data_IF_611010667642
#
_entry.id   IF_611010667642
#
_cell.length_a   1.000
_cell.length_b   1.000
_cell.length_c   1.000
_cell.angle_alpha   90.00
_cell.angle_beta   90.00
_cell.angle_gamma   90.00
#
_symmetry.space_group_name_H-M   'P 1'
#
loop_
_entity.id
_entity.type
_entity.pdbx_description
1 polymer ?
#
# COMPACT_ATOMS: atom_id res chain seq x y z
N UNK A 1 52.71 -9.35 49.03
CA UNK A 1 51.59 -10.17 49.34
C UNK A 1 50.89 -9.64 48.17
N UNK A 2 52.07 -8.79 46.97
CA UNK A 2 51.02 -8.12 46.60
C UNK A 2 51.36 -7.81 45.20
N UNK A 3 51.91 -9.04 44.53
CA UNK A 3 52.37 -9.70 43.15
C UNK A 3 51.92 -10.77 42.22
N UNK A 4 50.78 -11.25 43.06
CA UNK A 4 50.31 -12.62 42.52
C UNK A 4 49.08 -12.59 41.92
N UNK A 5 48.15 -10.84 41.52
CA UNK A 5 47.03 -10.39 41.09
C UNK A 5 47.10 -10.13 39.72
N UNK A 6 48.31 -9.37 39.19
CA UNK A 6 47.90 -9.04 37.83
C UNK A 6 48.84 -9.78 36.90
N UNK A 7 49.10 -11.20 36.98
CA UNK A 7 49.16 -12.45 36.10
C UNK A 7 47.95 -13.43 35.89
N UNK A 8 46.96 -12.89 36.13
CA UNK A 8 45.63 -13.32 35.81
C UNK A 8 45.02 -12.78 35.13
N UNK A 9 44.79 -11.51 35.14
CA UNK A 9 44.32 -10.66 33.89
C UNK A 9 45.23 -10.72 32.94
N UNK A 10 45.94 -10.52 32.50
CA UNK A 10 46.95 -10.96 31.12
C UNK A 10 46.41 -12.29 30.40
N UNK A 11 46.12 -13.06 30.91
CA UNK A 11 45.59 -14.14 30.17
C UNK A 11 44.18 -14.23 29.77
N UNK A 12 43.84 -13.30 30.41
CA UNK A 12 41.88 -13.68 29.37
C UNK A 12 41.82 -12.47 28.10
N UNK A 13 42.91 -12.11 28.07
CA UNK A 13 42.88 -10.92 27.13
C UNK A 13 43.27 -11.58 25.28
N UNK A 14 43.64 -12.91 25.63
CA UNK A 14 44.46 -13.24 24.36
C UNK A 14 43.19 -14.42 23.65
N UNK A 15 41.74 -14.82 24.56
CA UNK A 15 41.17 -15.72 24.20
C UNK A 15 39.86 -14.98 23.39
N UNK A 16 40.12 -13.92 22.94
CA UNK A 16 39.26 -13.17 22.17
C UNK A 16 39.40 -12.35 20.47
N UNK A 17 40.94 -12.88 19.92
CA UNK A 17 40.93 -12.39 18.81
C UNK A 17 40.75 -13.60 17.96
N UNK A 18 40.01 -14.58 17.63
CA UNK A 18 40.32 -15.36 16.66
C UNK A 18 38.54 -14.94 15.74
N UNK A 19 39.31 -13.39 14.94
CA UNK A 19 38.64 -13.39 13.64
C UNK A 19 38.39 -14.28 13.17
N UNK A 20 37.13 -14.95 12.72
CA UNK A 20 36.30 -15.59 11.87
C UNK A 20 36.94 -15.21 10.26
N UNK A 21 38.20 -15.06 9.99
CA UNK A 21 38.05 -15.08 8.77
C UNK A 21 37.09 -15.76 7.47
N UNK A 22 36.07 -14.95 7.14
CA UNK A 22 34.62 -15.43 6.33
C UNK A 22 35.82 -15.29 4.87
N UNK A 23 36.25 -15.96 4.36
CA UNK A 23 36.54 -15.74 3.28
C UNK A 23 36.53 -14.70 2.98
N UNK A 24 37.25 -13.61 2.61
CA UNK A 24 37.16 -12.75 1.70
C UNK A 24 36.14 -12.39 0.27
N UNK A 25 35.30 -12.16 0.90
CA UNK A 25 34.68 -11.83 -0.69
C UNK A 25 35.68 -11.03 -2.10
N UNK A 26 35.79 -11.74 -2.99
CA UNK A 26 36.97 -11.25 -3.82
C UNK A 26 36.02 -9.92 -4.32
N UNK A 27 36.31 -8.37 -3.63
CA UNK A 27 35.58 -7.38 -4.08
C UNK A 27 36.21 -6.71 -5.06
N UNK A 28 37.58 -7.51 -5.93
CA UNK A 28 38.21 -6.62 -6.94
C UNK A 28 37.25 -6.33 -8.33
N UNK A 29 36.23 -7.05 -8.52
CA UNK A 29 34.91 -7.10 -9.73
C UNK A 29 34.19 -5.96 -9.17
N UNK A 30 34.00 -5.76 -7.93
CA UNK A 30 32.72 -4.54 -7.50
C UNK A 30 34.14 -3.12 -7.39
N UNK A 31 34.68 -3.14 -6.89
CA UNK A 31 35.76 -2.10 -6.57
C UNK A 31 36.38 -1.65 -7.77
N UNK A 32 36.31 -1.61 -9.18
CA UNK A 32 36.54 -1.11 -10.51
C UNK A 32 36.57 0.36 -10.81
N UNK A 33 37.36 1.37 -9.98
CA UNK A 33 37.08 2.46 -9.96
C UNK A 33 37.66 3.14 -11.28
N UNK A 34 38.25 2.52 -12.25
CA UNK A 34 38.48 2.97 -13.64
C UNK A 34 37.69 3.20 -14.42
N UNK A 35 36.23 3.04 -14.15
CA UNK A 35 35.13 2.96 -15.27
C UNK A 35 33.81 3.69 -14.02
N UNK A 36 33.41 4.23 -14.01
CA UNK A 36 32.06 5.15 -13.57
C UNK A 36 31.02 4.74 -14.35
N UNK A 37 29.90 3.71 -14.26
CA UNK A 37 29.05 3.39 -15.22
C UNK A 37 27.75 4.63 -15.23
N UNK A 38 27.12 4.93 -16.07
CA UNK A 38 25.47 5.23 -16.28
C UNK A 38 24.73 4.18 -16.55
N UNK A 39 24.30 4.43 -15.83
CA UNK A 39 22.54 3.23 -15.26
C UNK A 39 21.38 4.40 -15.54
N UNK A 40 19.95 3.71 -16.12
CA UNK A 40 18.96 4.65 -15.71
C UNK A 40 17.84 4.10 -14.53
N UNK A 41 17.68 4.59 -13.75
CA UNK A 41 16.22 4.24 -12.87
C UNK A 41 15.39 5.01 -12.81
N UNK A 42 13.91 4.63 -12.81
CA UNK A 42 12.65 5.15 -12.70
C UNK A 42 12.71 6.51 -11.35
N UNK A 43 11.63 7.06 -10.98
CA UNK A 43 11.56 7.58 -9.91
C UNK A 43 11.59 6.91 -8.21
N UNK A 44 11.09 5.64 -8.74
CA UNK A 44 11.24 4.59 -7.36
C UNK A 44 12.45 3.86 -7.02
N UNK A 45 14.00 4.37 -7.95
CA UNK A 45 14.65 3.61 -8.14
C UNK A 45 15.25 2.46 -9.09
N UNK A 46 13.92 2.20 -9.62
CA UNK A 46 14.03 0.72 -10.45
C UNK A 46 14.61 1.01 -11.61
N UNK A 47 15.73 -0.06 -12.20
CA UNK A 47 16.44 0.39 -12.99
C UNK A 47 16.52 -0.87 -14.05
N UNK A 48 15.36 -1.90 -14.33
CA UNK A 48 15.42 -2.47 -15.54
C UNK A 48 14.01 -2.44 -15.81
N UNK A 49 12.96 -2.61 -15.69
CA UNK A 49 11.32 -2.24 -15.48
C UNK A 49 10.76 -1.65 -14.65
N UNK A 50 9.15 -1.59 -15.11
CA UNK A 50 8.50 -1.26 -14.05
C UNK A 50 6.98 -1.05 -14.64
N UNK A 51 5.74 -1.27 -14.13
CA UNK A 51 4.86 -1.24 -14.51
C UNK A 51 3.88 -0.20 -13.81
N UNK A 52 3.52 0.75 -14.75
CA UNK A 52 2.26 1.97 -14.16
C UNK A 52 0.87 1.45 -14.74
N UNK A 53 -0.30 1.76 -14.08
CA UNK A 53 -1.72 2.40 -14.45
C UNK A 53 -1.55 3.92 -14.92
N UNK A 54 -2.06 4.32 -16.04
CA UNK A 54 -3.02 5.35 -16.24
C UNK A 54 -4.23 5.74 -16.55
N UNK A 55 -4.34 7.25 -16.83
CA UNK A 55 -6.06 7.33 -17.03
C UNK A 55 -5.87 8.67 -17.94
N UNK A 56 -6.33 8.11 -18.99
CA UNK A 56 -6.26 9.14 -20.00
C UNK A 56 -4.74 9.55 -20.47
N UNK A 57 -4.03 10.45 -19.44
CA UNK A 57 -2.53 10.45 -19.95
C UNK A 57 -1.59 9.75 -18.11
N UNK A 58 -0.37 9.51 -18.62
CA UNK A 58 0.30 9.33 -17.64
C UNK A 58 1.73 10.03 -18.21
N UNK A 59 2.32 10.31 -16.40
CA UNK A 59 4.23 10.45 -16.96
C UNK A 59 4.30 10.25 -15.44
N UNK A 60 5.99 9.75 -16.20
CA UNK A 60 6.76 9.23 -15.01
C UNK A 60 8.43 10.23 -14.94
N UNK A 61 8.70 10.14 -14.67
CA UNK A 61 10.35 10.68 -13.94
C UNK A 61 11.58 9.30 -14.54
N UNK A 62 12.45 9.67 -15.01
CA UNK A 62 13.73 9.04 -15.06
C UNK A 62 14.70 9.43 -15.09
N UNK A 63 15.63 8.97 -13.69
CA UNK A 63 16.77 9.75 -13.65
C UNK A 63 18.09 9.00 -14.04
N UNK A 64 18.72 9.48 -14.13
CA UNK A 64 20.27 8.54 -14.87
C UNK A 64 21.52 8.90 -13.82
N UNK A 65 22.10 7.98 -13.54
CA UNK A 65 22.91 7.67 -11.99
C UNK A 65 23.85 7.22 -12.28
N UNK A 66 25.08 7.45 -11.85
CA UNK A 66 26.30 6.98 -11.71
C UNK A 66 26.95 6.17 -10.82
N UNK A 67 27.82 5.21 -10.47
CA UNK A 67 28.11 4.15 -9.86
C UNK A 67 28.74 4.62 -9.28
N UNK A 68 29.90 6.24 -9.17
CA UNK A 68 30.41 6.99 -8.35
C UNK A 68 30.39 8.58 -8.75
N UNK A 69 30.56 9.78 -7.97
CA UNK A 69 30.32 11.22 -8.33
C UNK A 69 30.92 10.84 -9.58
N UNK A 70 30.72 11.92 -10.20
CA UNK A 70 31.54 12.44 -11.68
C UNK A 70 32.79 13.64 -11.26
N UNK A 71 33.55 13.14 -12.10
CA UNK A 71 34.88 14.12 -11.65
C UNK A 71 34.32 15.70 -12.43
N UNK A 72 33.75 15.36 -13.77
CA UNK A 72 33.65 16.54 -14.61
C UNK A 72 32.05 16.39 -14.85
N UNK A 73 31.51 17.15 -15.18
CA UNK A 73 29.92 17.57 -16.11
C UNK A 73 29.98 16.71 -16.86
N UNK A 74 28.99 15.85 -17.19
CA UNK A 74 28.69 14.21 -18.11
C UNK A 74 26.79 14.80 -18.43
N UNK A 75 26.67 14.94 -19.68
CA UNK A 75 25.63 14.70 -20.67
C UNK A 75 24.83 13.51 -20.39
N UNK A 76 23.87 13.23 -20.53
CA UNK A 76 22.95 12.23 -20.89
C UNK A 76 21.69 12.45 -21.57
N UNK A 77 20.99 11.66 -22.42
CA UNK A 77 19.50 11.51 -23.26
C UNK A 77 19.32 9.94 -23.30
N UNK A 78 17.60 10.32 -22.84
CA UNK A 78 16.86 8.70 -23.00
C UNK A 78 16.32 9.25 -24.21
N UNK A 79 16.35 8.17 -24.81
CA UNK A 79 15.23 7.51 -26.20
C UNK A 79 14.54 6.79 -26.51
N UNK A 80 13.62 6.51 -26.93
CA UNK A 80 12.84 6.00 -27.43
C UNK A 80 13.09 4.43 -28.32
N UNK A 81 13.89 3.54 -28.02
CA UNK A 81 14.19 2.59 -28.82
C UNK A 81 13.80 1.44 -28.78
N UNK A 82 12.67 0.99 -30.02
CA UNK A 82 12.00 -0.44 -30.04
C UNK A 82 12.87 -1.62 -29.93
N UNK A 83 14.14 -1.75 -30.05
CA UNK A 83 15.48 -3.05 -29.96
C UNK A 83 15.14 -3.11 -28.76
N UNK A 84 15.21 -2.24 -28.05
CA UNK A 84 14.79 -2.97 -26.53
C UNK A 84 13.96 -3.60 -26.09
N UNK A 85 12.56 -3.23 -26.33
CA UNK A 85 12.00 -4.31 -25.97
C UNK A 85 11.68 -5.58 -27.13
N UNK A 86 12.19 -5.68 -28.12
CA UNK A 86 12.53 -7.06 -28.92
C UNK A 86 13.60 -7.50 -28.14
N UNK A 87 14.80 -7.10 -27.74
CA UNK A 87 15.70 -7.87 -26.75
C UNK A 87 15.36 -8.34 -25.56
N UNK A 88 13.91 -7.60 -25.01
CA UNK A 88 13.31 -7.75 -23.64
C UNK A 88 11.96 -8.80 -24.29
N UNK A 89 11.55 -9.48 -25.10
CA UNK A 89 10.57 -10.28 -25.55
C UNK A 89 11.60 -11.49 -26.10
N UNK A 90 12.38 -11.35 -26.92
CA UNK A 90 13.39 -12.26 -26.89
C UNK A 90 13.97 -13.12 -25.47
N UNK A 91 14.64 -12.25 -24.61
CA UNK A 91 15.31 -12.94 -23.11
C UNK A 91 13.69 -13.68 -22.49
N UNK A 92 12.97 -13.13 -22.04
CA UNK A 92 11.75 -13.87 -21.31
C UNK A 92 11.19 -13.80 -21.92
N UNK A 93 10.90 -14.37 -23.43
CA UNK A 93 9.76 -15.55 -24.12
C UNK A 93 8.67 -14.59 -23.94
N UNK A 94 8.46 -13.63 -24.38
CA UNK A 94 7.13 -12.48 -23.99
C UNK A 94 6.70 -12.26 -25.38
N UNK A 95 5.65 -11.12 -25.54
CA UNK A 95 5.13 -10.92 -26.52
C UNK A 95 4.25 -9.76 -26.22
N UNK A 96 5.30 -8.97 -25.91
CA UNK A 96 4.50 -7.77 -25.32
C UNK A 96 4.46 -6.67 -26.55
N UNK A 97 3.46 -5.89 -26.62
CA UNK A 97 3.78 -4.79 -27.84
C UNK A 97 4.10 -3.35 -27.63
N UNK A 98 4.75 -2.83 -28.45
CA UNK A 98 5.08 -1.62 -28.02
C UNK A 98 3.99 -0.54 -27.79
N UNK A 99 3.78 0.57 -26.25
CA UNK A 99 3.01 1.98 -26.96
C UNK A 99 3.27 2.57 -28.30
N UNK A 100 3.23 2.72 -29.57
CA UNK A 100 3.30 3.80 -30.46
C UNK A 100 4.40 4.83 -30.03
N UNK A 101 5.25 5.21 -30.48
CA UNK A 101 6.42 5.88 -30.52
C UNK A 101 5.44 7.38 -30.02
N UNK A 102 4.79 7.62 -31.54
CA UNK A 102 3.62 9.18 -31.58
C UNK A 102 2.69 9.39 -29.89
N UNK A 103 2.40 8.47 -29.02
CA UNK A 103 1.94 8.57 -27.85
C UNK A 103 2.54 8.62 -27.13
N UNK A 104 3.86 8.49 -26.90
CA UNK A 104 4.99 9.28 -25.88
C UNK A 104 6.01 10.25 -26.41
N UNK A 105 6.16 11.16 -25.32
CA UNK A 105 7.03 12.70 -25.37
C UNK A 105 8.17 12.43 -24.34
N UNK A 106 9.28 12.32 -24.54
CA UNK A 106 10.63 12.30 -23.46
C UNK A 106 11.14 13.74 -23.20
N UNK A 107 11.00 14.49 -22.22
CA UNK A 107 11.40 16.14 -22.30
C UNK A 107 12.57 15.71 -21.17
N UNK A 108 13.26 16.65 -21.61
CA UNK A 108 14.86 17.03 -20.77
C UNK A 108 16.41 16.71 -21.69
N UNK A 109 16.85 16.96 -20.74
CA UNK A 109 18.32 16.27 -21.25
C UNK A 109 18.93 15.66 -19.58
N UNK A 110 19.75 14.78 -19.07
CA UNK A 110 20.13 14.37 -18.20
C UNK A 110 21.80 15.11 -17.72
N UNK A 111 21.66 15.74 -16.70
CA UNK A 111 23.22 16.49 -16.66
C UNK A 111 23.43 16.05 -15.19
N UNK A 112 24.53 15.68 -14.99
CA UNK A 112 24.95 15.28 -13.83
C UNK A 112 26.31 16.23 -14.25
N UNK A 113 26.22 16.94 -12.88
CA UNK A 113 27.42 18.19 -12.50
C UNK A 113 28.57 17.63 -11.94
N UNK A 114 29.79 18.33 -12.14
CA UNK A 114 31.56 17.73 -11.17
C UNK A 114 30.56 17.19 -9.60
N UNK A 115 31.22 16.27 -8.99
CA UNK A 115 30.93 15.64 -7.52
C UNK A 115 29.64 15.36 -7.40
N UNK A 116 28.48 14.56 -8.68
CA UNK A 116 27.25 14.60 -8.18
C UNK A 116 27.04 13.19 -8.86
N UNK A 117 26.60 12.45 -8.41
CA UNK A 117 25.99 10.65 -9.34
C UNK A 117 24.91 10.78 -9.61
N UNK A 118 23.93 11.88 -9.89
CA UNK A 118 22.74 11.62 -10.12
C UNK A 118 22.17 12.96 -11.00
N UNK A 119 21.49 12.79 -11.69
CA UNK A 119 20.52 13.93 -12.95
C UNK A 119 19.31 14.20 -12.47
N UNK A 120 19.23 15.43 -13.13
CA UNK A 120 18.01 16.20 -13.24
C UNK A 120 17.09 15.06 -13.81
N UNK A 121 15.79 15.09 -13.50
CA UNK A 121 14.75 14.71 -13.95
C UNK A 121 14.43 14.23 -15.93
N UNK A 122 14.81 13.59 -16.53
CA UNK A 122 13.94 13.26 -17.97
C UNK A 122 12.44 13.10 -17.77
N UNK A 123 11.47 13.33 -18.11
CA UNK A 123 10.17 13.26 -18.20
C UNK A 123 9.81 12.33 -18.94
N UNK A 124 9.27 11.23 -18.97
CA UNK A 124 8.18 10.13 -20.35
C UNK A 124 7.22 10.63 -19.89
N UNK A 125 6.00 11.02 -20.85
CA UNK A 125 4.85 11.73 -21.20
C UNK A 125 4.14 10.45 -21.64
N UNK A 126 2.73 10.09 -21.74
CA UNK A 126 2.59 9.16 -22.59
C UNK A 126 0.78 8.90 -22.68
N UNK A 127 0.34 8.74 -23.28
CA UNK A 127 -1.02 9.15 -23.67
C UNK A 127 -1.87 7.79 -24.29
N UNK A 128 -3.28 7.71 -23.97
CA UNK A 128 -4.13 6.80 -24.72
C UNK A 128 -4.27 6.82 -26.38
N UNK A 129 -4.75 6.07 -26.90
CA UNK A 129 -5.45 6.18 -28.25
C UNK A 129 -6.73 5.21 -28.56
N UNK A 130 -7.53 5.70 -29.13
CA UNK A 130 -9.00 4.82 -29.43
C UNK A 130 -8.29 3.11 -30.08
N UNK A 131 -7.49 3.06 -30.90
CA UNK A 131 -7.14 1.97 -31.51
C UNK A 131 -6.20 1.06 -30.55
N UNK A 132 -5.86 1.21 -29.10
CA UNK A 132 -5.02 0.35 -28.41
C UNK A 132 -6.49 -0.72 -27.61
N UNK A 133 -5.80 -1.69 -27.31
CA UNK A 133 -7.00 -2.70 -26.64
C UNK A 133 -7.30 -2.69 -25.19
N UNK A 134 -8.47 -2.77 -25.24
CA UNK A 134 -9.14 -2.60 -24.02
C UNK A 134 -8.10 -3.66 -22.94
N UNK A 135 -7.81 -3.21 -22.24
CA UNK A 135 -6.84 -4.05 -20.94
C UNK A 135 -5.53 -4.75 -21.67
N UNK A 136 -5.29 -3.73 -22.57
CA UNK A 136 -3.80 -3.89 -23.24
C UNK A 136 -2.62 -3.48 -21.96
N UNK A 137 -1.40 -4.13 -21.99
CA UNK A 137 -0.59 -3.88 -21.28
C UNK A 137 0.47 -3.68 -22.66
N UNK A 138 0.93 -2.06 -22.47
CA UNK A 138 1.48 -1.29 -23.89
C UNK A 138 3.24 -1.84 -22.94
N UNK A 139 4.65 -1.45 -23.55
CA UNK A 139 5.88 -1.34 -23.37
C UNK A 139 6.16 0.53 -24.00
N UNK A 140 6.80 0.84 -23.16
CA UNK A 140 7.41 2.24 -23.62
C UNK A 140 8.65 1.81 -23.24
N UNK A 141 10.08 1.29 -24.27
CA UNK A 141 11.36 0.84 -24.69
C UNK A 141 12.23 2.09 -24.44
N UNK A 142 13.01 2.50 -23.54
CA UNK A 142 13.81 3.15 -23.09
C UNK A 142 15.36 3.06 -23.57
N UNK A 143 16.01 4.02 -24.25
CA UNK A 143 17.61 3.70 -24.10
C UNK A 143 18.14 4.72 -23.75
N UNK A 144 19.13 4.61 -22.55
CA UNK A 144 20.47 5.86 -22.10
C UNK A 144 21.34 6.24 -23.43
N UNK A 145 22.04 6.99 -23.51
CA UNK A 145 22.48 7.18 -24.49
C UNK A 145 23.83 8.62 -23.73
N UNK A 146 25.15 8.42 -24.01
CA UNK A 146 25.81 9.24 -23.14
C UNK A 146 26.99 9.98 -24.60
N UNK A 147 26.99 10.88 -24.00
CA UNK A 147 28.82 11.18 -24.83
C UNK A 147 30.30 10.64 -24.76
N UNK A 148 30.19 9.70 -23.45
CA UNK A 148 31.32 8.99 -23.32
C UNK A 148 30.68 7.00 -23.19
N UNK A 149 31.81 6.46 -23.41
CA UNK A 149 31.64 5.23 -23.22
C UNK A 149 31.38 4.41 -22.12
N UNK A 150 30.71 5.63 -21.50
CA UNK A 150 30.10 4.13 -19.83
C UNK A 150 28.75 4.63 -19.49
N UNK A 151 27.94 4.39 -20.60
CA UNK A 151 26.53 3.27 -19.86
C UNK A 151 26.63 1.89 -19.85
N UNK A 152 26.00 1.82 -18.46
CA UNK A 152 25.85 0.19 -18.53
C UNK A 152 25.42 -0.77 -19.38
N UNK A 153 25.97 -1.68 -19.82
CA UNK A 153 25.21 -2.70 -21.12
C UNK A 153 24.45 -3.47 -20.46
N UNK A 154 23.72 -3.42 -18.90
CA UNK A 154 22.44 -4.04 -18.44
C UNK A 154 21.46 -3.00 -18.33
N UNK A 155 21.99 -2.03 -17.82
CA UNK A 155 20.84 -0.36 -17.26
C UNK A 155 21.20 0.18 -17.71
N UNK A 156 21.25 0.35 -18.97
CA UNK A 156 21.34 1.33 -20.03
C UNK A 156 19.96 1.27 -20.97
N UNK A 157 19.19 0.14 -19.90
CA UNK A 157 17.88 -0.08 -20.97
C UNK A 157 16.97 -0.17 -20.03
N UNK A 158 15.94 -0.13 -20.04
CA UNK A 158 14.69 0.09 -19.61
C UNK A 158 13.05 0.20 -20.07
N UNK A 159 12.21 -1.19 -19.66
CA UNK A 159 11.00 -1.31 -20.64
C UNK A 159 10.09 -0.87 -18.98
N UNK A 160 9.27 0.47 -19.88
CA UNK A 160 8.32 1.10 -18.51
C UNK A 160 6.74 0.26 -19.41
N UNK A 161 6.28 -0.64 -18.43
CA UNK A 161 4.82 -1.65 -18.63
C UNK A 161 4.07 -0.27 -18.32
N UNK A 162 2.96 0.10 -19.42
CA UNK A 162 1.97 1.18 -18.74
C UNK A 162 0.41 0.31 -19.63
N UNK A 163 -0.55 0.60 -18.67
CA UNK A 163 -1.89 0.06 -18.88
C UNK A 163 -2.84 0.88 -18.60
N UNK A 164 -3.63 1.41 -19.64
CA UNK A 164 -4.59 2.14 -19.89
C UNK A 164 -5.79 2.13 -19.00
N UNK A 165 -6.11 2.37 -17.90
CA UNK A 165 -7.41 1.96 -17.19
C UNK A 165 -8.92 2.67 -17.15
N UNK A 166 -8.78 3.81 -18.57
CA UNK A 166 -9.90 4.28 -18.83
C UNK A 166 -10.92 3.31 -19.51
N UNK A 167 -10.44 1.90 -20.26
CA UNK A 167 -11.62 1.62 -20.93
C UNK A 167 -12.07 0.53 -20.23
N UNK A 168 -11.72 0.76 -18.66
CA UNK A 168 -12.36 -0.07 -17.89
C UNK A 168 -13.33 0.19 -16.92
N UNK A 169 -14.70 -0.40 -16.69
CA UNK A 169 -15.64 0.69 -15.84
C UNK A 169 -15.10 -0.03 -14.42
N UNK A 170 -16.17 1.52 -13.69
CA UNK A 170 -15.73 1.41 -12.48
C UNK A 170 -16.22 0.06 -11.45
N UNK A 171 -16.21 0.60 -10.06
CA UNK A 171 -16.57 -0.22 -9.34
C UNK A 171 -18.09 -0.18 -9.07
N UNK A 172 -18.80 0.94 -9.69
CA UNK A 172 -20.25 1.68 -8.90
C UNK A 172 -21.15 0.27 -9.09
N UNK A 173 -21.75 -0.16 -8.28
CA UNK A 173 -22.91 -1.08 -8.79
C UNK A 173 -23.82 -0.61 -8.69
N UNK A 174 -25.13 -0.83 -9.32
CA UNK A 174 -26.54 -0.23 -9.44
C UNK A 174 -27.05 -0.32 -8.12
N UNK A 175 -26.98 -1.67 -7.58
CA UNK A 175 -27.80 -2.20 -6.46
C UNK A 175 -27.11 -1.18 -4.92
N UNK A 176 -25.95 -0.70 -4.87
CA UNK A 176 -25.49 -0.09 -3.58
C UNK A 176 -24.96 -0.43 -2.67
N UNK A 177 -24.40 -2.17 -2.90
CA UNK A 177 -23.89 -2.92 -2.12
C UNK A 177 -22.46 -2.99 -2.23
N UNK A 178 -21.57 -2.35 -1.25
CA UNK A 178 -20.42 -2.70 -1.12
C UNK A 178 -19.64 -3.82 -1.11
N UNK A 179 -18.42 -4.36 -1.72
CA UNK A 179 -17.61 -5.26 -1.05
C UNK A 179 -16.47 -4.64 -0.65
N UNK A 180 -15.90 -5.11 0.50
CA UNK A 180 -14.67 -4.61 0.82
C UNK A 180 -13.59 -5.24 1.39
N UNK A 181 -12.80 -5.37 0.43
CA UNK A 181 -11.50 -6.21 0.56
C UNK A 181 -10.25 -5.43 1.69
N UNK A 182 -10.06 -6.33 2.74
CA UNK A 182 -8.92 -5.69 3.82
C UNK A 182 -8.05 -6.56 3.33
N UNK A 183 -7.38 -6.22 3.01
CA UNK A 183 -5.73 -6.75 2.31
C UNK A 183 -4.39 -6.60 3.49
N UNK A 184 -4.61 -7.88 3.71
CA UNK A 184 -3.09 -7.98 4.40
C UNK A 184 -1.66 -6.78 3.40
N UNK A 185 -1.59 -6.05 4.07
CA UNK A 185 -0.36 -5.69 2.69
C UNK A 185 1.39 -5.58 3.27
N UNK A 186 1.43 -6.53 4.24
CA UNK A 186 2.85 -7.16 4.31
C UNK A 186 2.96 -8.46 3.24
N UNK A 187 1.87 -9.21 2.59
CA UNK A 187 1.50 -10.07 1.89
C UNK A 187 1.60 -9.88 0.49
N UNK A 188 0.58 -8.66 0.44
CA UNK A 188 0.05 -8.62 -0.99
C UNK A 188 0.10 -7.07 -1.42
N UNK A 189 -0.44 -7.31 -2.51
CA UNK A 189 -0.07 -5.56 -3.36
C UNK A 189 -1.60 -5.05 -3.71
N UNK A 190 -1.87 -3.90 -3.02
CA UNK A 190 -3.03 -3.53 -3.48
C UNK A 190 -3.70 -3.73 -4.80
N UNK A 191 -3.09 -3.37 -5.79
CA UNK A 191 -3.31 -3.25 -7.45
C UNK A 191 -4.20 -4.33 -7.43
N UNK A 192 -4.01 -5.61 -6.70
CA UNK A 192 -4.79 -7.01 -7.07
C UNK A 192 -6.23 -6.78 -6.74
N UNK A 193 -6.79 -6.01 -5.95
CA UNK A 193 -7.79 -5.14 -6.37
C UNK A 193 -8.59 -5.32 -7.77
N UNK A 194 -7.89 -4.98 -8.90
CA UNK A 194 -7.73 -4.12 -10.21
C UNK A 194 -8.27 -5.42 -10.95
N UNK A 195 -7.69 -6.93 -10.56
CA UNK A 195 -7.82 -8.36 -11.20
C UNK A 195 -9.37 -8.99 -11.21
N UNK A 196 -10.01 -8.30 -10.19
CA UNK A 196 -11.33 -9.04 -10.45
C UNK A 196 -12.52 -8.19 -10.93
N UNK A 197 -13.43 -8.66 -11.95
CA UNK A 197 -14.56 -7.44 -12.57
C UNK A 197 -15.55 -8.79 -12.29
N UNK A 198 -16.62 -8.41 -12.20
CA UNK A 198 -17.53 -9.18 -12.61
C UNK A 198 -18.64 -9.31 -14.30
N UNK A 199 -18.78 -11.01 -14.20
CA UNK A 199 -18.83 -11.06 -15.72
C UNK A 199 -19.74 -10.72 -16.50
N UNK A 200 -20.95 -10.18 -16.17
CA UNK A 200 -21.78 -9.70 -16.38
C UNK A 200 -21.44 -8.02 -16.67
N UNK A 201 -21.44 -7.50 -16.13
CA UNK A 201 -21.24 -5.78 -16.44
C UNK A 201 -19.89 -5.39 -16.63
N UNK A 202 -18.86 -6.16 -16.32
CA UNK A 202 -17.17 -5.98 -16.27
C UNK A 202 -16.91 -4.59 -15.52
N UNK A 203 -17.93 -4.64 -13.98
CA UNK A 203 -17.33 -3.58 -13.20
C UNK A 203 -15.95 -4.51 -12.25
N UNK A 204 -15.41 -3.51 -11.86
CA UNK A 204 -14.80 -4.24 -10.40
C UNK A 204 -15.30 -4.50 -9.16
N UNK A 205 -15.35 -5.78 -8.55
CA UNK A 205 -15.53 -6.41 -7.63
C UNK A 205 -15.83 -5.28 -6.13
N UNK A 206 -14.67 -5.53 -5.87
CA UNK A 206 -14.39 -4.03 -4.99
C UNK A 206 -14.88 -2.72 -4.80
N UNK A 207 -15.38 -2.57 -3.96
CA UNK A 207 -15.91 -0.85 -4.20
C UNK A 207 -14.70 -0.07 -3.17
N UNK A 208 -14.20 -1.00 -1.63
CA UNK A 208 -13.43 -0.43 -1.13
C UNK A 208 -12.70 -1.04 -0.45
N UNK A 209 -10.85 -0.90 -0.28
CA UNK A 209 -9.71 -1.32 -0.17
C UNK A 209 -9.05 -1.00 0.88
N UNK A 210 -9.25 -1.74 2.61
CA UNK A 210 -8.50 -1.44 3.55
C UNK A 210 -7.01 -1.71 3.74
N UNK A 211 -6.18 -1.02 3.74
CA UNK A 211 -5.04 -1.05 4.12
C UNK A 211 -4.40 -1.80 5.20
N UNK A 212 -4.54 -2.90 5.35
CA UNK A 212 -4.68 -3.85 6.71
C UNK A 212 -2.96 -3.89 6.89
N UNK A 213 -2.42 -3.39 8.25
CA UNK A 213 -2.63 -2.30 8.84
C UNK A 213 -1.75 -1.31 9.45
N UNK A 214 -1.72 -0.21 9.38
CA UNK A 214 -1.17 0.53 10.35
C UNK A 214 -1.47 0.46 11.47
N UNK A 215 -0.91 0.77 13.11
CA UNK A 215 -0.91 0.31 14.07
C UNK A 215 -1.02 1.47 15.75
N UNK A 216 -1.63 1.21 16.31
CA UNK A 216 -1.74 2.32 17.63
C UNK A 216 -0.86 2.04 18.60
N UNK A 217 -0.36 2.49 18.65
CA UNK A 217 1.32 2.20 19.39
C UNK A 217 1.56 3.81 20.47
N UNK A 218 2.21 3.40 21.35
CA UNK A 218 2.37 4.76 22.56
C UNK A 218 3.70 4.45 22.91
N UNK A 219 4.09 6.02 22.81
CA UNK A 219 5.46 6.52 22.84
C UNK A 219 5.88 7.03 24.68
N UNK A 220 6.51 6.15 25.06
CA UNK A 220 6.80 6.12 26.90
C UNK A 220 7.26 7.58 27.15
N UNK A 221 8.08 7.73 25.96
CA UNK A 221 9.04 9.34 26.44
C UNK A 221 7.93 10.40 26.37
N UNK A 222 6.71 10.64 25.29
CA UNK A 222 6.30 12.04 25.26
C UNK A 222 5.04 11.53 25.47
N UNK A 223 4.25 10.06 26.14
CA UNK A 223 3.32 9.76 26.97
C UNK A 223 2.55 9.95 25.87
N UNK A 224 2.40 9.70 24.67
CA UNK A 224 1.43 9.83 23.61
C UNK A 224 1.25 8.93 23.02
N UNK A 225 -0.35 9.04 22.19
CA UNK A 225 -0.43 7.65 21.32
C UNK A 225 -0.15 7.97 20.03
N UNK A 226 0.41 7.23 19.30
CA UNK A 226 0.71 7.40 17.73
C UNK A 226 0.23 6.42 16.95
N UNK A 227 0.00 6.78 15.76
CA UNK A 227 0.15 5.88 14.08
C UNK A 227 1.54 5.27 13.90
N UNK A 228 1.77 4.39 14.29
CA UNK A 228 2.98 3.29 13.83
C UNK A 228 2.67 2.86 12.17
N UNK A 229 3.49 3.09 11.34
CA UNK A 229 3.13 2.28 10.15
C UNK A 229 4.55 1.82 10.15
N UNK A 230 4.28 0.26 9.70
CA UNK A 230 5.46 -0.55 9.46
C UNK A 230 6.03 -0.23 7.90
N UNK A 231 7.14 -0.64 7.62
CA UNK A 231 7.73 -0.54 6.56
C UNK A 231 6.88 -0.65 5.15
N UNK A 232 6.17 -1.74 5.04
CA UNK A 232 4.95 -2.12 3.68
C UNK A 232 4.15 -1.10 3.53
N UNK A 233 3.52 -0.73 5.06
CA UNK A 233 2.77 0.59 4.97
C UNK A 233 3.26 2.11 4.38
N UNK A 234 4.03 1.77 5.24
CA UNK A 234 5.08 3.45 4.51
C UNK A 234 5.17 3.25 3.22
N UNK A 235 5.66 2.08 2.63
CA UNK A 235 6.30 2.15 1.63
C UNK A 235 4.85 2.45 -0.11
N UNK A 236 3.59 1.49 0.42
CA UNK A 236 2.58 1.85 -0.04
C UNK A 236 1.72 3.17 -0.07
N UNK A 237 2.15 3.72 1.31
CA UNK A 237 1.75 5.16 1.18
C UNK A 237 2.59 6.10 0.49
N UNK A 238 3.76 6.15 0.50
CA UNK A 238 4.98 7.17 0.01
C UNK A 238 4.43 6.79 -1.47
N UNK A 239 4.00 5.71 -2.29
CA UNK A 239 4.00 5.51 -3.45
C UNK A 239 2.40 5.72 -3.73
N UNK A 240 1.80 6.09 -3.00
CA UNK A 240 0.31 6.24 -3.31
C UNK A 240 -0.04 6.78 -5.15
N UNK A 241 0.69 7.68 -5.71
CA UNK A 241 0.13 7.34 -7.15
C UNK A 241 0.81 6.19 -7.79
N UNK A 242 1.46 5.25 -7.52
CA UNK A 242 1.19 3.72 -7.93
C UNK A 242 0.49 3.03 -7.76
N UNK A 243 0.35 2.69 -6.48
CA UNK A 243 -0.56 1.92 -5.37
C UNK A 243 -2.21 1.93 -5.44
N UNK A 244 -2.29 2.97 -4.85
CA UNK A 244 -3.38 3.85 -4.67
C UNK A 244 -4.19 4.38 -5.44
N UNK A 245 -4.07 5.97 -6.09
CA UNK A 245 -4.65 6.78 -6.88
C UNK A 245 -5.04 5.52 -8.01
N UNK A 246 -4.64 4.43 -8.54
CA UNK A 246 -5.58 3.93 -9.68
C UNK A 246 -6.44 3.01 -9.49
N UNK A 247 -6.29 2.91 -8.21
CA UNK A 247 -7.55 2.64 -7.13
C UNK A 247 -8.97 3.20 -7.13
N UNK A 248 -8.85 4.69 -6.95
CA UNK A 248 -9.28 5.49 -6.48
C UNK A 248 -9.68 6.31 -8.09
N UNK A 249 -9.14 5.74 -9.16
CA UNK A 249 -9.46 6.51 -10.49
C UNK A 249 -10.92 5.51 -10.89
N UNK A 250 -10.58 4.42 -10.10
CA UNK A 250 -11.90 3.62 -10.63
C UNK A 250 -12.95 3.44 -9.51
N UNK A 251 -12.61 4.53 -8.86
CA UNK A 251 -14.18 4.36 -7.84
C UNK A 251 -13.82 4.29 -6.43
N UNK A 252 -12.96 2.95 -6.08
CA UNK A 252 -12.42 1.98 -4.98
C UNK A 252 -12.56 3.66 -4.04
N UNK A 253 -12.45 3.23 -2.81
CA UNK A 253 -12.50 3.61 -1.37
C UNK A 253 -10.85 3.17 -0.84
N UNK A 254 -9.95 3.73 -0.72
CA UNK A 254 -8.42 3.60 -0.14
C UNK A 254 -9.33 3.95 1.50
N UNK A 255 -8.95 2.91 2.39
CA UNK A 255 -9.20 3.56 4.01
C UNK A 255 -7.98 2.64 4.73
N UNK A 256 -7.50 3.47 5.61
CA UNK A 256 -5.80 3.22 6.31
C UNK A 256 -6.88 2.42 7.44
N UNK A 257 -6.66 0.80 7.80
CA UNK A 257 -6.84 0.17 9.02
C UNK A 257 -5.73 0.25 9.92
N UNK A 258 -6.54 0.19 11.18
CA UNK A 258 -5.62 0.44 12.43
C UNK A 258 -5.81 -0.43 13.45
N UNK A 259 -4.74 -1.11 13.83
CA UNK A 259 -4.86 -2.41 14.48
C UNK A 259 -3.55 -2.36 15.90
N UNK A 260 -4.06 -2.54 17.25
CA UNK A 260 -3.28 -3.25 18.28
C UNK A 260 -1.53 -3.89 17.58
N UNK A 261 -0.29 -3.42 18.45
CA UNK A 261 0.71 -3.87 17.85
C UNK A 261 1.56 -3.83 19.07
N UNK A 262 0.33 -5.59 19.92
CA UNK A 262 1.17 -6.02 20.91
C UNK A 262 1.84 -4.71 22.12
N UNK A 263 1.21 -3.51 22.09
CA UNK A 263 1.35 -2.20 22.67
C UNK A 263 0.51 -2.14 23.61
N UNK A 264 0.79 -1.43 24.62
CA UNK A 264 0.04 -0.99 25.34
C UNK A 264 -1.51 -0.27 24.88
N UNK A 265 -1.04 0.68 23.94
CA UNK A 265 -2.13 1.35 23.53
C UNK A 265 -3.08 0.67 22.69
N UNK A 266 -4.64 0.74 23.15
CA UNK A 266 -5.44 0.33 22.08
C UNK A 266 -6.96 1.36 21.70
N UNK A 267 -7.77 0.92 20.96
CA UNK A 267 -8.89 1.84 20.35
C UNK A 267 -9.61 1.54 21.93
N UNK A 268 -9.72 1.11 22.34
CA UNK A 268 -10.49 1.18 23.57
C UNK A 268 -10.35 1.26 25.13
N UNK A 269 -8.76 1.81 25.14
CA UNK A 269 -8.04 2.40 26.03
C UNK A 269 -7.92 3.63 26.28
N UNK A 270 -8.33 4.41 24.75
CA UNK A 270 -7.83 5.89 24.92
C UNK A 270 -8.59 6.89 26.19
N UNK A 271 -7.71 7.57 26.96
CA UNK A 271 -8.44 8.71 27.08
C UNK A 271 -9.57 10.04 26.07
N UNK A 272 -10.54 10.75 26.68
CA UNK A 272 -10.53 11.57 25.86
C UNK A 272 -9.75 12.46 24.76
N UNK A 273 -8.60 12.98 26.26
CA UNK A 273 -7.28 13.83 25.46
C UNK A 273 -6.51 12.98 24.31
N UNK A 274 -6.79 11.42 24.71
CA UNK A 274 -5.68 10.82 23.68
C UNK A 274 -6.55 10.59 22.39
N UNK A 275 -7.89 10.55 22.86
CA UNK A 275 -8.70 10.24 21.53
C UNK A 275 -8.86 11.18 20.51
N UNK A 276 -8.83 12.70 20.90
CA UNK A 276 -8.61 14.03 20.12
C UNK A 276 -6.95 13.96 19.45
N UNK A 277 -6.33 13.48 20.17
CA UNK A 277 -4.88 13.84 19.59
C UNK A 277 -4.84 12.94 18.96
N UNK A 278 -5.05 11.43 18.91
CA UNK A 278 -4.88 10.61 17.54
C UNK A 278 -5.94 10.63 16.63
N UNK A 279 -6.78 11.12 16.38
CA UNK A 279 -8.18 11.82 16.23
C UNK A 279 -7.25 12.81 14.79
N UNK A 280 -6.66 13.64 15.87
CA UNK A 280 -5.79 14.98 14.56
C UNK A 280 -4.72 14.28 13.91
N UNK A 281 -4.07 12.83 14.78
CA UNK A 281 -2.68 12.68 13.61
C UNK A 281 -3.58 11.88 12.66
N UNK A 282 -4.11 11.08 13.04
CA UNK A 282 -5.45 10.24 11.39
C UNK A 282 -6.06 11.25 10.66
N UNK A 283 -6.05 12.14 10.81
CA UNK A 283 -6.55 13.56 10.18
C UNK A 283 -5.33 13.49 9.25
N UNK A 284 -3.99 14.21 9.71
CA UNK A 284 -3.35 14.49 8.98
C UNK A 284 -2.72 13.55 8.12
N UNK A 285 -2.43 12.14 8.53
CA UNK A 285 -2.27 11.05 7.67
C UNK A 285 -3.22 11.12 6.32
N UNK A 286 -4.63 10.84 6.14
CA UNK A 286 -5.63 10.56 5.93
C UNK A 286 -5.68 12.00 4.52
N UNK A 287 -5.25 13.07 5.20
CA UNK A 287 -4.97 14.17 4.03
C UNK A 287 -3.94 14.43 3.35
N UNK A 288 -3.08 13.90 3.58
CA UNK A 288 -1.68 13.80 3.35
C UNK A 288 -1.41 13.17 1.93
N UNK A 289 -1.72 11.76 2.33
CA UNK A 289 -2.05 10.84 1.24
C UNK A 289 -3.47 10.15 0.40
N UNK A 290 -4.04 11.45 0.85
CA UNK A 290 -5.83 11.04 0.16
C UNK A 290 -6.22 10.14 0.43
N UNK A 291 -6.50 9.72 1.42
CA UNK A 291 -7.51 8.15 1.24
C UNK A 291 -8.81 8.87 2.00
N UNK A 292 -9.52 7.64 1.85
CA UNK A 292 -10.98 7.60 1.99
C UNK A 292 -11.15 8.06 3.48
N UNK A 293 -10.84 7.31 4.22
CA UNK A 293 -11.24 7.08 5.76
C UNK A 293 -10.17 6.32 6.23
N UNK A 294 -10.67 5.84 7.23
CA UNK A 294 -9.85 4.98 8.83
C UNK A 294 -11.06 3.65 9.34
N UNK A 295 -10.25 2.45 9.47
CA UNK A 295 -10.94 1.68 9.77
C UNK A 295 -10.34 1.28 10.83
N UNK A 296 -11.07 0.39 12.44
CA UNK A 296 -10.69 0.46 13.51
C UNK A 296 -10.83 -1.57 13.72
N UNK A 297 -9.94 -2.18 14.05
CA UNK A 297 -9.59 -3.30 14.68
C UNK A 297 -9.47 -3.24 15.98
N UNK A 298 -10.04 -3.74 17.07
CA UNK A 298 -9.27 -3.90 18.53
C UNK A 298 -8.87 -5.11 18.90
N UNK A 299 -7.36 -5.32 18.16
CA UNK A 299 -7.58 -6.63 18.52
C UNK A 299 -5.61 -6.75 18.57
N UNK A 300 -4.99 -7.31 19.29
CA UNK A 300 -3.24 -7.44 19.63
C UNK A 300 -3.10 -6.74 20.53
N UNK A 301 -3.81 -6.34 21.28
CA UNK A 301 -3.07 -5.30 22.38
C UNK A 301 -2.87 -5.35 23.57
N UNK A 302 -1.74 -5.09 24.59
CA UNK A 302 -1.67 -5.83 25.50
C UNK A 302 -2.15 -5.13 26.36
N UNK A 303 -3.42 -5.16 26.90
CA UNK A 303 -3.96 -4.27 27.65
C UNK A 303 -4.24 -4.35 28.93
N UNK A 304 -3.61 -5.71 29.61
CA UNK A 304 -3.46 -6.24 30.59
C UNK A 304 -2.51 -5.46 31.67
N UNK A 305 -1.48 -4.61 31.12
CA UNK A 305 -0.59 -4.29 32.46
C UNK A 305 -0.74 -2.43 32.68
N UNK A 306 -1.48 -1.69 31.88
CA UNK A 306 -1.84 -0.71 32.43
C UNK A 306 -3.20 0.02 32.56
N UNK A 307 -3.04 1.46 33.63
CA UNK A 307 -3.94 1.67 33.99
C UNK A 307 -5.09 2.61 33.32
N UNK A 308 -5.70 1.68 32.10
CA UNK A 308 -6.70 2.64 31.06
C UNK A 308 -7.56 1.43 31.30
N UNK A 309 -9.28 2.15 31.76
CA UNK A 309 -10.23 1.50 30.86
C UNK A 309 -10.59 0.60 29.59
N UNK A 310 -10.62 -0.86 29.61
CA UNK A 310 -10.93 -0.92 28.46
C UNK A 310 -12.27 -1.28 28.34
N UNK A 311 -12.88 -0.35 27.63
CA UNK A 311 -14.42 0.03 27.23
C UNK A 311 -14.84 0.31 25.72
N UNK A 312 -16.14 0.03 25.44
CA UNK A 312 -16.82 0.26 24.11
C UNK A 312 -17.20 1.85 24.40
N UNK A 313 -17.01 2.46 25.34
CA UNK A 313 -17.03 4.10 25.75
C UNK A 313 -15.95 4.81 24.95
N UNK A 314 -14.56 3.99 25.50
CA UNK A 314 -13.60 4.87 24.88
C UNK A 314 -13.96 4.54 23.21
N UNK A 315 -13.52 3.39 22.95
CA UNK A 315 -14.30 2.97 21.68
C UNK A 315 -15.09 4.35 20.56
N UNK A 316 -15.85 4.51 21.65
CA UNK A 316 -17.01 5.11 20.87
C UNK A 316 -16.71 6.87 20.41
N UNK A 317 -15.97 7.35 21.78
CA UNK A 317 -15.35 8.34 22.05
C UNK A 317 -14.31 9.19 20.91
N UNK A 318 -13.50 7.72 20.47
CA UNK A 318 -12.56 7.51 19.75
C UNK A 318 -13.08 7.85 18.05
N UNK A 319 -14.12 7.20 17.57
CA UNK A 319 -15.02 7.05 16.70
C UNK A 319 -15.61 8.78 16.06
N UNK A 320 -15.83 8.98 17.04
CA UNK A 320 -16.67 10.94 17.27
C UNK A 320 -15.55 11.56 17.30
N UNK A 321 -14.68 11.65 17.86
CA UNK A 321 -13.86 12.78 17.40
C UNK A 321 -12.78 12.36 16.42
N UNK A 322 -12.53 11.09 15.81
CA UNK A 322 -12.39 11.24 14.49
C UNK A 322 -13.28 11.53 13.41
N UNK A 323 -14.27 11.42 13.59
CA UNK A 323 -15.57 11.78 12.67
C UNK A 323 -16.11 13.27 12.91
N UNK A 324 -15.55 13.86 13.88
CA UNK A 324 -15.46 15.26 14.04
C UNK A 324 -14.56 15.81 13.25
N UNK A 325 -13.20 15.44 12.93
CA UNK A 325 -12.28 15.70 12.75
C UNK A 325 -12.14 15.44 11.35
N UNK A 326 -12.89 15.16 10.68
CA UNK A 326 -12.93 14.33 9.13
C UNK A 326 -14.09 13.92 8.99
N UNK A 327 -15.51 14.94 8.76
CA UNK A 327 -16.62 14.55 8.69
C UNK A 327 -16.88 14.29 7.00
N UNK A 328 -16.31 14.51 6.44
CA UNK A 328 -16.66 14.15 5.19
C UNK A 328 -15.46 12.56 4.59
N UNK A 329 -14.75 12.17 5.82
CA UNK A 329 -13.73 10.39 5.61
C UNK A 329 -15.07 9.49 6.08
N UNK A 330 -14.58 8.37 5.82
CA UNK A 330 -15.25 7.07 5.98
C UNK A 330 -14.71 6.86 7.73
N UNK A 331 -15.40 6.38 8.55
CA UNK A 331 -15.13 5.77 9.73
C UNK A 331 -16.01 4.45 9.90
N UNK A 332 -14.98 3.38 9.53
CA UNK A 332 -15.50 1.85 9.58
C UNK A 332 -14.83 0.90 10.84
N UNK A 333 -15.61 0.24 11.33
CA UNK A 333 -15.34 -0.48 12.88
C UNK A 333 -15.64 -1.95 12.48
N UNK A 334 -14.55 -2.94 12.94
CA UNK A 334 -14.57 -4.27 12.90
C UNK A 334 -15.76 -4.25 14.33
N UNK A 335 -16.70 -5.26 14.21
CA UNK A 335 -17.74 -5.46 15.48
C UNK A 335 -17.05 -6.79 15.98
N UNK A 336 -16.18 -6.56 16.71
CA UNK A 336 -15.47 -7.82 17.64
C UNK A 336 -14.80 -7.42 18.84
N UNK A 337 -14.42 -8.14 19.64
CA UNK A 337 -14.05 -8.03 21.34
C UNK A 337 -14.62 -6.37 21.77
N UNK A 338 -13.52 -6.03 22.06
CA UNK A 338 -14.42 -4.25 22.59
C UNK A 338 -14.74 -2.95 21.82
N UNK A 339 -15.17 -3.29 20.89
CA UNK A 339 -15.85 -2.11 19.45
C UNK A 339 -17.10 -3.17 18.88
N UNK A 340 -17.34 -4.68 19.80
CA UNK A 340 -18.63 -4.89 19.65
C UNK A 340 -19.69 -4.07 19.77
N UNK A 341 -20.07 -3.42 20.96
CA UNK A 341 -21.07 -2.48 21.15
C UNK A 341 -19.84 -0.85 21.07
N UNK A 342 -20.73 0.17 20.57
CA UNK A 342 -21.11 1.63 20.63
C UNK A 342 -21.70 2.02 21.42
N UNK A 343 -21.65 3.00 22.18
CA UNK A 343 -22.20 3.94 22.92
C UNK A 343 -22.74 5.22 22.72
N UNK A 344 -23.36 6.22 22.83
CA UNK A 344 -23.32 7.79 22.68
C UNK A 344 -22.46 8.76 23.11
N UNK A 345 -22.26 9.76 22.40
CA UNK A 345 -20.97 10.65 22.91
C UNK A 345 -21.80 11.68 22.63
N UNK A 346 -21.64 12.99 23.68
CA UNK A 346 -22.13 13.85 23.40
C UNK A 346 -23.00 14.16 22.92
N UNK A 347 -24.43 13.19 23.15
CA UNK A 347 -25.64 13.12 22.17
C UNK A 347 -25.71 12.78 21.36
N UNK A 348 -24.64 12.53 20.51
CA UNK A 348 -24.94 11.14 19.12
C UNK A 348 -24.65 10.19 19.37
N UNK A 349 -25.64 9.65 18.78
CA UNK A 349 -25.54 8.06 18.14
C UNK A 349 -24.33 7.17 17.24
N UNK A 350 -23.93 6.03 17.85
CA UNK A 350 -23.30 5.76 17.07
C UNK A 350 -23.21 5.26 15.52
N UNK A 351 -24.34 5.28 15.38
CA UNK A 351 -24.43 5.62 13.97
C UNK A 351 -24.46 6.92 12.76
N UNK A 352 -24.48 8.41 13.67
CA UNK A 352 -24.05 9.04 13.33
C UNK A 352 -22.12 9.42 13.24
N UNK A 353 -21.74 8.60 13.70
CA UNK A 353 -20.08 8.53 13.55
C UNK A 353 -18.97 7.38 13.39
N UNK A 354 -20.48 6.53 12.71
CA UNK A 354 -19.54 5.45 12.45
C UNK A 354 -20.61 4.84 11.25
N UNK A 355 -19.89 5.06 9.64
CA UNK A 355 -20.51 5.31 8.71
C UNK A 355 -20.60 3.41 8.69
N UNK A 356 -19.48 2.48 8.58
CA UNK A 356 -19.64 1.35 8.53
C UNK A 356 -19.12 0.34 9.75
N UNK A 357 -20.33 -0.41 10.17
CA UNK A 357 -19.84 -1.85 11.31
C UNK A 357 -19.84 -3.11 10.52
N UNK A 358 -18.57 -3.50 10.41
CA UNK A 358 -18.05 -4.50 9.80
C UNK A 358 -18.41 -5.87 10.87
N UNK A 359 -19.04 -6.85 10.39
CA UNK A 359 -19.76 -7.60 11.37
C UNK A 359 -18.08 -8.76 11.13
N UNK A 360 -17.83 -9.08 12.37
CA UNK A 360 -17.37 -10.56 12.87
C UNK A 360 -17.75 -11.97 11.19
N UNK A 361 -16.57 -12.82 11.20
CA UNK A 361 -16.25 -13.74 10.52
C UNK A 361 -17.94 -14.53 10.37
N UNK A 362 -18.61 -14.68 9.40
CA UNK A 362 -19.61 -15.61 9.35
C UNK A 362 -21.32 -14.74 9.74
N UNK A 363 -20.82 -13.65 10.48
CA UNK A 363 -21.65 -12.75 11.58
C UNK A 363 -23.13 -12.15 10.37
N UNK A 364 -24.15 -12.54 10.53
CA UNK A 364 -25.37 -12.22 10.04
C UNK A 364 -26.53 -11.17 10.38
N UNK A 365 -26.13 -11.43 11.92
CA UNK A 365 -27.28 -10.36 12.71
C UNK A 365 -27.17 -9.26 12.87
N UNK A 366 -28.48 -8.05 12.73
CA UNK A 366 -28.42 -6.68 12.71
C UNK A 366 -27.90 -5.95 13.97
N UNK A 367 -27.20 -5.27 13.42
CA UNK A 367 -25.96 -4.60 14.18
C UNK A 367 -26.79 -3.20 15.02
N UNK A 368 -27.89 -3.28 14.53
CA UNK A 368 -28.50 -1.73 15.24
C UNK A 368 -29.10 -1.75 17.12
N UNK A 369 -28.37 -2.70 17.34
CA UNK A 369 -28.65 -2.99 19.11
C UNK A 369 -27.21 -2.37 19.52
N UNK A 370 -26.25 -3.05 18.73
CA UNK A 370 -24.71 -2.62 18.96
C UNK A 370 -24.17 -1.49 18.90
N UNK A 371 -24.80 -0.66 17.53
CA UNK A 371 -24.48 0.15 16.94
C UNK A 371 -26.00 1.22 16.60
N UNK A 372 -26.27 2.24 17.89
CA UNK A 372 -27.58 2.35 17.65
C UNK A 372 -27.07 3.78 16.82
N UNK A 373 -28.40 3.99 15.71
CA UNK A 373 -28.55 4.48 14.97
C UNK A 373 -28.36 4.50 13.80
N UNK A 374 -27.61 3.54 13.43
CA UNK A 374 -27.18 3.23 12.38
C UNK A 374 -28.17 2.32 11.37
N UNK A 375 -28.13 2.92 9.98
CA UNK A 375 -28.86 2.59 8.92
C UNK A 375 -28.59 1.23 8.63
N UNK A 376 -29.28 0.27 7.80
CA UNK A 376 -29.17 -0.61 7.46
C UNK A 376 -27.90 -1.16 6.01
N UNK A 377 -28.09 0.45 5.52
CA UNK A 377 -26.65 0.50 4.85
C UNK A 377 -25.27 0.69 5.21
N UNK A 378 -25.30 0.79 6.30
CA UNK A 378 -24.20 0.99 7.20
C UNK A 378 -23.70 -0.01 8.12
N UNK A 379 -24.43 -1.08 7.83
CA UNK A 379 -23.85 -2.53 8.21
C UNK A 379 -23.50 -3.38 7.15
N UNK A 380 -22.21 -4.12 7.51
CA UNK A 380 -21.76 -4.76 6.28
C UNK A 380 -21.26 -6.30 7.16
N UNK A 381 -22.01 -7.23 6.43
CA UNK A 381 -22.62 -8.41 7.32
C UNK A 381 -22.16 -9.92 6.12
N UNK A 382 -21.65 -10.70 7.10
CA UNK A 382 -21.61 -12.24 6.59
C UNK A 382 -19.97 -12.24 5.62
N UNK A 383 -18.71 -11.22 6.41
CA UNK A 383 -17.36 -11.47 6.35
C UNK A 383 -16.79 -12.76 6.85
N UNK A 384 -15.44 -12.80 5.39
CA UNK A 384 -15.05 -14.00 4.70
C UNK A 384 -13.29 -13.39 4.74
N UNK A 385 -12.72 -14.95 5.20
CA UNK A 385 -11.40 -14.69 5.58
C UNK A 385 -10.78 -15.92 4.11
N UNK A 386 -11.20 -14.91 3.38
CA UNK A 386 -10.68 -15.82 1.71
C UNK A 386 -9.43 -16.59 1.14
N UNK A 387 -8.43 -16.17 1.83
CA UNK A 387 -7.06 -16.68 1.27
C UNK A 387 -6.83 -18.27 2.91
N UNK A 388 -8.42 -18.64 3.23
CA UNK A 388 -8.21 -20.22 4.01
C UNK A 388 -9.65 -20.48 2.98
N UNK A 389 -10.05 -19.90 2.38
CA UNK A 389 -11.39 -20.43 1.55
C UNK A 389 -12.51 -20.38 2.16
N UNK A 390 -13.09 -19.70 3.30
CA UNK A 390 -13.90 -19.84 4.03
C UNK A 390 -14.63 -18.99 3.45
N UNK A 391 -16.18 -19.13 3.13
CA UNK A 391 -17.06 -18.57 2.74
C UNK A 391 -18.21 -18.88 2.56
N UNK A 392 -18.91 -18.04 3.10
CA UNK A 392 -20.64 -17.90 3.51
C UNK A 392 -21.30 -18.66 2.10
N UNK A 393 -22.86 -19.16 1.69
CA UNK A 393 -23.23 -19.55 1.07
C UNK A 393 -23.93 -18.44 0.59
N UNK A 394 -24.21 -18.51 -1.10
CA UNK A 394 -24.88 -17.19 -1.46
C UNK A 394 -26.04 -16.84 -1.27
N UNK A 395 -26.93 -17.85 -0.55
CA UNK A 395 -27.92 -17.49 0.26
C UNK A 395 -27.94 -16.36 0.91
N UNK A 396 -26.78 -16.30 1.89
CA UNK A 396 -26.46 -15.27 2.26
C UNK A 396 -26.12 -13.80 2.14
N UNK A 397 -26.04 -13.87 1.28
CA UNK A 397 -25.51 -12.60 0.55
C UNK A 397 -26.77 -11.79 -0.35
N UNK A 398 -27.32 -12.81 -0.88
CA UNK A 398 -29.13 -12.64 -1.15
C UNK A 398 -29.76 -11.94 -0.52
N UNK A 399 -29.13 -12.55 1.38
CA UNK A 399 -30.58 -12.18 2.32
C UNK A 399 -29.80 -10.82 2.42
N UNK A 400 -28.49 -10.87 2.59
CA UNK A 400 -27.87 -8.98 2.49
C UNK A 400 -28.59 -7.84 1.83
N UNK A 401 -28.57 -8.63 0.67
CA UNK A 401 -28.95 -7.70 -0.93
C UNK A 401 -30.39 -7.51 -0.51
N UNK A 402 -30.90 -8.52 -0.24
CA UNK A 402 -33.03 -8.46 -0.18
C UNK A 402 -33.23 -7.37 1.40
N UNK A 403 -32.86 -7.35 2.30
CA UNK A 403 -33.22 -7.33 3.38
C UNK A 403 -32.30 -5.34 3.41
N UNK A 404 -31.84 -4.92 2.44
CA UNK A 404 -31.40 -3.74 2.43
C UNK A 404 -29.55 -3.22 2.87
N UNK A 405 -29.20 -4.21 3.72
CA UNK A 405 -27.94 -4.15 4.47
C UNK A 405 -26.61 -3.71 3.10
N UNK A 406 -25.78 -3.23 3.73
CA UNK A 406 -24.43 -2.30 3.47
C UNK A 406 -23.88 -3.47 2.15
N UNK A 407 -23.28 -4.60 2.71
CA UNK A 407 -22.88 -5.26 1.66
C UNK A 407 -21.62 -6.40 2.75
N UNK A 408 -20.73 -6.83 2.10
CA UNK A 408 -19.86 -7.78 3.30
C UNK A 408 -18.15 -7.39 2.89
N UNK A 409 -17.29 -7.84 3.69
CA UNK A 409 -16.08 -7.60 3.54
C UNK A 409 -15.43 -9.28 3.33
N UNK A 410 -14.35 -9.05 2.34
CA UNK A 410 -13.41 -10.04 2.54
C UNK A 410 -11.98 -9.43 3.02
N UNK A 411 -11.53 -10.58 4.30
CA UNK A 411 -10.35 -10.49 4.59
C UNK A 411 -9.36 -11.15 3.55
N UNK A 412 -8.19 -11.16 3.77
CA UNK A 412 -6.56 -11.56 2.98
C UNK A 412 -6.74 -11.40 1.92
N UNK A 413 -7.54 -11.05 1.02
CA UNK A 413 -7.38 -11.25 -0.45
C UNK A 413 -6.15 -11.71 -1.07
N UNK A 414 -6.09 -12.34 -1.57
CA UNK A 414 -4.13 -13.03 -2.44
C UNK A 414 -4.55 -14.10 -3.54
N UNK A 415 -4.53 -13.03 -4.74
CA UNK A 415 -4.88 -14.05 -6.24
C UNK A 415 -4.11 -15.39 -6.35
N UNK A 416 -3.25 -15.87 -5.06
CA UNK A 416 -2.27 -17.16 -5.65
C UNK A 416 -2.82 -18.04 -4.52
N UNK A 417 -3.80 -17.79 -3.60
CA UNK A 417 -4.30 -18.41 -2.26
C UNK A 417 -5.90 -18.68 -2.25
N UNK A 418 -6.38 -16.93 -2.96
CA UNK A 418 -8.04 -17.40 -2.59
C UNK A 418 -8.32 -18.20 -3.59
N UNK A 419 -9.64 -19.16 -3.13
CA UNK A 419 -10.03 -20.01 -4.62
C UNK A 419 -11.27 -19.49 -5.12
N UNK A 420 -11.14 -19.61 -6.40
CA UNK A 420 -12.59 -18.72 -7.15
C UNK A 420 -13.48 -18.93 -6.97
N UNK A 421 -13.73 -19.82 -6.08
CA UNK A 421 -15.47 -20.15 -5.29
C UNK A 421 -15.65 -19.35 -4.58
N UNK A 422 -14.70 -18.66 -3.77
CA UNK A 422 -15.24 -17.64 -2.87
C UNK A 422 -15.52 -16.57 -3.02
N UNK A 423 -15.09 -15.71 -4.27
CA UNK A 423 -14.95 -14.36 -4.40
C UNK A 423 -16.54 -14.66 -5.78
N UNK A 424 -16.60 -16.35 -6.38
CA UNK A 424 -18.15 -16.51 -6.95
C UNK A 424 -18.82 -16.25 -6.05
N UNK A 425 -18.79 -16.84 -4.72
CA UNK A 425 -19.93 -16.53 -3.74
C UNK A 425 -20.60 -14.97 -3.93
N UNK A 426 -19.55 -14.30 -3.51
CA UNK A 426 -19.56 -12.91 -3.24
C UNK A 426 -19.98 -12.09 -4.52
N UNK A 427 -19.99 -12.28 -5.97
CA UNK A 427 -19.99 -11.67 -6.65
C UNK A 427 -21.70 -12.03 -7.03
#
# INVERSE_FOLDING_TARGET
KATFICAAIAGLSIACSNTIEVNGVDESGYNNPEKTLAFLTDKYGVSLRDSLLFNVEGATKFYVNLTAPSKDKQEYSVSYDASVLESYNTKHKTRYQALPNNLVTIEGKAVIEAGNNTSEPINVKYTTATELEKNGIYAIPLRLKGTRDNVSKEKGEFVLFVQDITKMPNCHKDNGLQVISCMEINDTNPLYNLCFTLEQSGKYLFDQVILFSGNINYNLETQEVYNYNNENISHVLQYKEKYLEPLQQKGMKVILGILGNHDRAAITNLSDEGCKHFAQELKAKVEAYNLDGVFFDDEYSSRGNYPGFVSGNNASRLCYEVKKAMPNKLVEVYVYSGTGSLYSVDGHQPGEFVDYGIHDYGGTSDLSSNYPGMPKSGMILGSIECARGYASSSSVYMRIKANGYGGTMVFGLDPKRTPNYVLNRVA
#
